data_IF_925914464826
#
_entry.id   IF_925914464826
#
_cell.length_a   1.000
_cell.length_b   1.000
_cell.length_c   1.000
_cell.angle_alpha   90.00
_cell.angle_beta   90.00
_cell.angle_gamma   90.00
#
_symmetry.space_group_name_H-M   'P 1'
#
loop_
_entity.id
_entity.type
_entity.pdbx_description
1 polymer ?
#
# COMPACT_ATOMS: atom_id res chain seq x y z
N UNK A 1 21.84 -7.79 -15.79
CA UNK A 1 21.44 -8.86 -16.06
C UNK A 1 20.06 -9.12 -15.26
N UNK A 2 18.41 -9.33 -15.97
CA UNK A 2 17.85 -9.57 -15.37
C UNK A 2 17.60 -10.83 -14.55
N UNK A 3 16.69 -11.22 -13.53
CA UNK A 3 16.67 -12.06 -12.23
C UNK A 3 15.04 -12.50 -12.88
N UNK A 4 14.63 -14.06 -12.80
CA UNK A 4 13.30 -14.51 -13.22
C UNK A 4 12.94 -13.93 -12.04
N UNK A 5 11.34 -13.85 -12.15
CA UNK A 5 10.13 -14.07 -11.42
C UNK A 5 10.32 -15.01 -11.23
N UNK A 6 9.81 -15.72 -10.07
CA UNK A 6 9.66 -17.68 -9.56
C UNK A 6 8.42 -17.58 -9.30
N UNK A 7 7.57 -16.93 -9.51
CA UNK A 7 6.33 -16.70 -9.35
C UNK A 7 5.35 -16.81 -10.99
N UNK A 8 6.12 -16.12 -11.71
CA UNK A 8 5.21 -15.78 -13.11
C UNK A 8 6.17 -16.07 -14.17
N UNK A 9 7.56 -16.17 -14.08
CA UNK A 9 8.27 -16.41 -14.72
C UNK A 9 9.17 -15.37 -15.73
N UNK A 10 8.42 -13.82 -15.61
CA UNK A 10 8.55 -12.53 -16.24
C UNK A 10 10.47 -12.35 -15.55
N UNK A 11 11.07 -11.92 -16.83
CA UNK A 11 12.54 -11.11 -16.38
C UNK A 11 12.11 -9.87 -15.59
N UNK A 12 12.56 -9.85 -14.34
CA UNK A 12 12.88 -8.53 -13.35
C UNK A 12 14.07 -7.80 -14.42
N UNK A 13 14.38 -6.31 -15.14
CA UNK A 13 15.68 -5.97 -15.18
C UNK A 13 15.48 -4.83 -13.49
N UNK A 14 17.07 -5.13 -13.10
CA UNK A 14 17.64 -3.89 -12.40
C UNK A 14 17.62 -2.63 -12.56
N UNK A 15 17.25 -1.84 -11.90
CA UNK A 15 17.64 -0.18 -12.14
C UNK A 15 18.97 -0.12 -12.89
N UNK A 16 19.09 0.80 -13.68
CA UNK A 16 20.93 1.20 -14.21
C UNK A 16 20.62 3.01 -13.88
N UNK A 17 21.44 2.95 -12.81
CA UNK A 17 21.72 4.69 -11.95
C UNK A 17 22.92 5.30 -13.35
N UNK A 18 21.95 6.55 -13.94
CA UNK A 18 22.91 7.40 -15.23
C UNK A 18 23.20 8.57 -14.57
N UNK A 19 24.54 9.08 -14.75
CA UNK A 19 25.35 10.31 -14.32
C UNK A 19 24.46 11.57 -15.17
N UNK A 20 24.05 12.55 -14.28
CA UNK A 20 23.23 13.45 -15.28
C UNK A 20 23.94 14.14 -16.54
N UNK A 21 25.41 14.40 -16.51
CA UNK A 21 25.93 14.98 -18.00
C UNK A 21 25.74 13.87 -19.20
N UNK A 22 25.40 12.37 -18.60
CA UNK A 22 25.59 11.26 -19.58
C UNK A 22 23.89 11.17 -20.12
N UNK A 23 22.91 11.82 -19.39
CA UNK A 23 21.67 11.19 -19.96
C UNK A 23 21.32 11.48 -21.17
N UNK A 24 21.30 12.72 -21.71
CA UNK A 24 21.40 12.89 -22.95
C UNK A 24 21.78 11.86 -24.25
N UNK A 25 23.26 12.14 -23.69
CA UNK A 25 23.71 11.48 -25.04
C UNK A 25 23.07 9.56 -24.25
N UNK A 26 23.30 9.00 -23.64
CA UNK A 26 22.87 7.69 -22.94
C UNK A 26 20.81 7.58 -23.94
N UNK A 27 20.54 8.45 -23.64
CA UNK A 27 19.15 8.53 -24.42
C UNK A 27 19.03 8.54 -25.92
N UNK A 28 19.42 9.06 -26.18
CA UNK A 28 20.04 9.28 -28.03
C UNK A 28 20.41 7.92 -28.29
N UNK A 29 21.45 7.74 -27.92
CA UNK A 29 22.69 6.30 -28.13
C UNK A 29 21.49 5.26 -28.09
N UNK A 30 20.57 5.33 -27.07
CA UNK A 30 19.53 4.14 -26.78
C UNK A 30 18.09 3.98 -28.07
N UNK A 31 17.60 4.81 -28.20
CA UNK A 31 16.79 5.06 -28.93
C UNK A 31 17.32 4.91 -30.54
N UNK A 32 18.51 5.03 -31.31
CA UNK A 32 18.89 5.18 -32.38
C UNK A 32 19.01 3.48 -32.19
N UNK A 33 19.79 2.45 -31.25
CA UNK A 33 19.84 1.15 -31.39
C UNK A 33 18.41 0.56 -31.25
N UNK A 34 17.49 1.33 -30.54
CA UNK A 34 16.45 0.58 -30.92
C UNK A 34 15.61 0.60 -31.93
N UNK A 35 15.74 1.32 -33.12
CA UNK A 35 15.26 1.80 -33.78
C UNK A 35 15.44 0.67 -35.17
N UNK A 36 16.56 0.27 -34.80
CA UNK A 36 17.18 -1.08 -35.73
C UNK A 36 16.64 -2.48 -34.99
N UNK A 37 15.73 -2.34 -34.22
CA UNK A 37 15.10 -3.56 -33.38
C UNK A 37 13.63 -4.08 -34.21
N UNK A 38 13.70 -5.07 -34.78
CA UNK A 38 11.86 -4.89 -35.14
C UNK A 38 11.02 -5.08 -33.84
N UNK A 39 10.34 -4.09 -33.79
CA UNK A 39 9.09 -3.98 -32.85
C UNK A 39 9.46 -2.81 -31.91
N UNK A 40 10.61 -1.97 -32.18
CA UNK A 40 11.32 -1.13 -31.37
C UNK A 40 11.37 0.07 -31.91
N UNK A 41 11.00 0.68 -32.72
CA UNK A 41 11.14 1.56 -33.95
C UNK A 41 10.69 2.62 -33.52
N UNK A 42 9.30 2.94 -32.88
CA UNK A 42 8.84 4.23 -32.11
C UNK A 42 9.18 3.97 -30.90
N UNK A 43 10.16 3.38 -30.23
CA UNK A 43 10.35 3.55 -28.78
C UNK A 43 10.59 4.67 -28.60
N UNK A 44 10.48 5.31 -26.92
CA UNK A 44 10.15 6.65 -26.76
C UNK A 44 10.26 6.21 -24.66
N UNK A 45 10.71 7.04 -24.29
CA UNK A 45 11.05 7.41 -22.65
C UNK A 45 9.71 7.73 -21.90
N UNK A 46 9.55 6.64 -20.95
CA UNK A 46 8.07 6.94 -20.10
C UNK A 46 9.36 8.20 -18.56
N UNK A 47 8.60 9.13 -18.86
CA UNK A 47 9.13 9.88 -17.29
C UNK A 47 8.59 9.70 -15.99
N UNK A 48 9.08 9.22 -14.76
CA UNK A 48 8.47 8.57 -13.71
C UNK A 48 9.24 9.42 -12.69
N UNK A 49 8.15 10.10 -11.68
CA UNK A 49 9.19 10.78 -10.48
C UNK A 49 8.46 9.84 -9.51
N UNK A 50 9.83 8.94 -8.61
CA UNK A 50 9.46 8.26 -7.71
C UNK A 50 9.86 8.75 -6.45
N UNK A 51 9.34 8.43 -5.56
CA UNK A 51 9.68 8.29 -3.83
C UNK A 51 10.37 10.10 -3.55
N UNK A 52 9.31 10.56 -3.05
CA UNK A 52 9.95 11.88 -2.52
C UNK A 52 8.99 11.91 -1.14
N UNK A 53 8.80 10.86 -0.84
CA UNK A 53 8.28 10.45 0.98
C UNK A 53 8.16 11.67 1.78
N UNK A 54 8.06 12.33 2.47
CA UNK A 54 7.67 12.93 3.60
C UNK A 54 8.67 14.67 2.92
N UNK A 55 8.58 14.69 1.71
CA UNK A 55 9.05 16.10 1.11
C UNK A 55 7.85 17.11 0.18
N UNK A 56 6.87 16.15 0.41
CA UNK A 56 5.73 16.90 -0.32
C UNK A 56 4.65 17.06 1.07
N UNK A 57 4.90 17.34 2.07
CA UNK A 57 4.23 17.44 3.27
C UNK A 57 4.06 18.70 3.64
N UNK A 58 2.83 19.59 3.08
CA UNK A 58 2.07 21.11 3.58
C UNK A 58 0.70 20.58 4.57
N UNK A 59 0.31 22.09 4.56
CA UNK A 59 -0.58 22.51 5.49
C UNK A 59 -2.16 22.10 4.05
N UNK A 60 -2.66 21.29 3.90
CA UNK A 60 -3.81 20.89 2.31
C UNK A 60 -4.30 22.34 2.53
N UNK A 61 -4.72 22.96 3.56
CA UNK A 61 -5.48 24.16 3.71
C UNK A 61 -4.95 25.41 2.45
N UNK A 62 -3.61 25.43 3.38
CA UNK A 62 -2.19 26.32 2.57
C UNK A 62 -2.22 26.79 1.17
N UNK A 63 -3.10 26.81 0.27
CA UNK A 63 -2.38 26.87 -1.29
C UNK A 63 -1.65 27.30 -1.68
N UNK A 64 -0.54 28.32 -0.35
CA UNK A 64 1.19 28.54 -1.53
C UNK A 64 1.95 27.46 -1.47
N UNK A 65 1.89 26.59 -0.17
CA UNK A 65 1.82 25.45 0.39
C UNK A 65 2.05 24.45 -0.73
N UNK A 66 0.80 23.99 -1.31
CA UNK A 66 0.52 23.29 -1.90
C UNK A 66 0.95 23.50 -3.42
N UNK A 67 1.46 24.50 -4.01
CA UNK A 67 2.02 24.99 -4.81
C UNK A 67 3.66 25.06 -5.19
N UNK A 68 3.43 25.28 -4.55
CA UNK A 68 5.56 25.28 -4.09
C UNK A 68 5.66 24.05 -3.58
N UNK A 69 5.09 22.94 -3.39
CA UNK A 69 5.05 21.54 -2.97
C UNK A 69 5.43 21.00 -4.23
N UNK A 70 4.44 20.94 -5.30
CA UNK A 70 4.24 20.49 -7.07
C UNK A 70 5.40 20.69 -7.79
N UNK A 71 5.59 22.38 -7.73
CA UNK A 71 6.42 22.83 -8.04
C UNK A 71 8.05 22.12 -7.84
N UNK A 72 8.68 22.09 -6.59
CA UNK A 72 9.11 21.41 -6.15
C UNK A 72 9.57 19.79 -6.70
N UNK A 73 8.57 19.12 -6.35
CA UNK A 73 8.14 18.05 -7.53
C UNK A 73 9.28 17.87 -9.36
N UNK A 74 8.47 19.19 -9.44
CA UNK A 74 8.49 19.20 -10.94
C UNK A 74 9.66 19.93 -11.12
N UNK A 75 10.43 20.09 -10.33
CA UNK A 75 12.16 20.49 -10.47
C UNK A 75 12.74 20.23 -11.59
N UNK A 76 12.17 18.70 -11.30
CA UNK A 76 13.61 17.70 -11.81
C UNK A 76 12.99 17.71 -13.47
N UNK A 77 12.06 17.75 -14.14
CA UNK A 77 11.61 17.44 -15.59
C UNK A 77 11.34 19.23 -16.14
N UNK A 78 11.59 19.20 -17.34
CA UNK A 78 10.94 19.92 -18.40
C UNK A 78 10.24 20.38 -18.66
N UNK A 79 9.43 21.53 -17.58
CA UNK A 79 8.09 21.61 -17.66
C UNK A 79 7.63 21.85 -19.18
N UNK A 80 8.60 23.00 -20.21
CA UNK A 80 7.75 23.36 -21.33
C UNK A 80 7.59 22.13 -22.08
N UNK A 81 8.20 21.34 -21.69
CA UNK A 81 7.85 19.73 -23.03
C UNK A 81 6.51 18.75 -22.25
N UNK A 82 5.68 19.52 -20.71
CA UNK A 82 4.71 18.63 -20.23
C UNK A 82 3.09 19.29 -20.81
N UNK A 83 2.70 17.76 -21.22
CA UNK A 83 1.72 17.83 -21.25
C UNK A 83 0.46 18.05 -20.34
N UNK A 84 0.07 19.31 -19.87
CA UNK A 84 -0.54 18.81 -17.92
C UNK A 84 -1.73 17.98 -18.15
N UNK A 85 -2.15 17.72 -19.38
CA UNK A 85 -3.41 17.28 -19.16
C UNK A 85 -3.00 15.05 -19.27
N UNK A 86 -1.58 14.79 -19.99
CA UNK A 86 -1.28 13.70 -20.10
C UNK A 86 -0.43 13.28 -18.28
N UNK A 87 0.02 14.02 -18.02
CA UNK A 87 1.03 13.88 -16.72
C UNK A 87 -0.35 13.80 -15.69
N UNK A 88 -0.09 12.33 -14.89
CA UNK A 88 -0.48 12.01 -13.52
C UNK A 88 -0.21 12.47 -12.61
N UNK A 89 -0.82 12.83 -11.56
CA UNK A 89 -0.20 13.15 -10.14
C UNK A 89 -1.09 12.41 -9.10
N UNK A 90 -0.41 11.87 -8.31
CA UNK A 90 -1.12 10.93 -7.08
C UNK A 90 -0.61 12.31 -6.07
N UNK A 91 -1.92 12.68 -5.52
CA UNK A 91 -2.41 13.54 -4.72
C UNK A 91 -2.83 12.88 -3.64
N UNK A 92 -2.70 13.27 -1.80
CA UNK A 92 -2.86 12.41 -0.51
C UNK A 92 -3.34 13.05 0.05
N UNK A 93 -4.44 12.92 0.88
CA UNK A 93 -4.70 13.72 2.40
C UNK A 93 -4.18 12.49 3.34
N UNK A 94 -3.46 13.09 4.44
CA UNK A 94 -3.06 12.03 5.52
C UNK A 94 -4.23 12.54 6.85
N UNK A 95 -4.50 11.46 7.58
CA UNK A 95 -5.14 12.12 8.80
C UNK A 95 -4.34 11.28 10.14
N UNK A 96 -3.46 11.75 10.78
CA UNK A 96 -2.80 11.41 11.97
C UNK A 96 -3.64 11.87 13.56
N UNK A 97 -3.51 11.07 14.55
CA UNK A 97 -3.78 11.73 16.04
C UNK A 97 -2.75 10.81 16.62
N UNK A 98 -2.36 11.90 17.40
CA UNK A 98 -1.10 11.71 18.94
C UNK A 98 -1.34 9.92 19.51
N UNK A 99 -0.62 9.12 19.73
CA UNK A 99 -1.13 7.64 20.39
C UNK A 99 -2.11 7.06 20.29
N UNK A 100 -2.49 7.29 18.62
CA UNK A 100 -3.46 6.48 17.75
C UNK A 100 -3.08 6.15 16.39
N UNK A 101 -3.29 4.87 15.97
CA UNK A 101 -3.10 4.18 14.43
C UNK A 101 -4.79 4.31 14.10
N UNK A 102 -4.51 5.60 13.05
CA UNK A 102 -5.90 5.96 12.72
C UNK A 102 -6.37 4.55 11.32
N UNK A 103 -7.04 4.39 11.47
CA UNK A 103 -7.96 2.73 10.39
C UNK A 103 -9.24 3.49 9.60
N UNK A 104 -9.46 3.09 8.69
CA UNK A 104 -10.54 3.36 7.84
C UNK A 104 -11.44 2.00 7.83
N UNK A 105 -12.73 2.70 7.63
CA UNK A 105 -13.75 1.61 8.02
C UNK A 105 -14.84 1.79 6.54
N UNK A 106 -14.49 0.16 6.53
CA UNK A 106 -15.58 -0.03 5.47
C UNK A 106 -16.92 0.38 4.69
N UNK A 107 -17.73 0.53 6.23
CA UNK A 107 -18.92 1.42 5.53
C UNK A 107 -18.85 2.73 5.15
N UNK A 108 -17.61 3.40 5.48
CA UNK A 108 -17.48 4.83 5.04
C UNK A 108 -17.05 4.73 3.63
N UNK A 109 -16.78 3.48 3.05
CA UNK A 109 -16.45 3.95 1.37
C UNK A 109 -17.57 4.34 0.96
N UNK A 110 -18.48 4.25 0.92
CA UNK A 110 -19.92 4.78 -0.30
C UNK A 110 -19.56 6.17 0.07
N UNK A 111 -19.52 6.65 1.28
CA UNK A 111 -19.23 7.96 1.55
C UNK A 111 -18.18 8.75 0.86
N UNK A 112 -16.97 8.14 1.30
CA UNK A 112 -15.86 8.62 0.59
C UNK A 112 -16.00 9.04 -1.13
N UNK A 113 -16.71 7.24 -1.61
CA UNK A 113 -16.91 7.52 -2.96
C UNK A 113 -18.04 8.33 -3.88
N UNK A 114 -18.89 9.15 -3.10
CA UNK A 114 -19.67 10.11 -3.25
C UNK A 114 -19.19 11.06 -3.14
N UNK A 115 -18.32 11.40 -2.32
CA UNK A 115 -17.40 12.83 -2.69
C UNK A 115 -16.41 13.00 -3.55
N UNK A 116 -15.98 11.34 -3.58
CA UNK A 116 -14.64 11.90 -4.71
C UNK A 116 -15.41 11.49 -6.21
N UNK A 117 -16.28 11.17 -6.57
CA UNK A 117 -16.84 10.64 -7.79
C UNK A 117 -18.34 11.28 -7.73
N UNK A 118 -18.74 12.46 -7.74
CA UNK A 118 -20.06 13.73 -7.54
C UNK A 118 -20.57 13.58 -9.16
N UNK A 119 -19.93 13.23 -10.19
CA UNK A 119 -20.83 12.71 -11.86
C UNK A 119 -21.64 11.28 -11.15
N UNK A 120 -21.31 10.73 -10.79
CA UNK A 120 -21.77 9.14 -10.72
C UNK A 120 -23.20 9.38 -9.57
N UNK A 121 -24.37 9.15 -10.27
CA UNK A 121 -25.84 9.66 -9.25
C UNK A 121 -27.10 8.99 -8.50
N UNK A 122 -25.85 7.92 -8.34
CA UNK A 122 -26.69 7.32 -7.18
C UNK A 122 -25.45 6.22 -6.22
N UNK A 123 -26.31 6.05 -4.99
CA UNK A 123 -25.58 5.04 -4.66
C UNK A 123 -25.57 3.44 -4.93
N UNK A 124 -26.66 3.24 -5.72
CA UNK A 124 -27.01 1.98 -6.26
C UNK A 124 -25.31 2.13 -7.55
N UNK A 125 -25.39 3.18 -8.67
CA UNK A 125 -24.30 3.05 -9.50
C UNK A 125 -22.83 2.89 -8.71
N UNK A 126 -22.66 3.71 -7.64
CA UNK A 126 -21.43 3.76 -7.02
C UNK A 126 -20.83 2.04 -6.11
N UNK A 127 -22.40 1.56 -5.44
CA UNK A 127 -22.78 0.21 -4.90
C UNK A 127 -21.69 -0.59 -6.62
N UNK A 128 -22.32 -0.62 -7.25
CA UNK A 128 -21.89 -1.56 -8.51
C UNK A 128 -20.68 -1.09 -9.10
N UNK A 129 -19.74 0.20 -8.98
CA UNK A 129 -18.07 0.26 -9.14
C UNK A 129 -17.59 -0.94 -7.45
N UNK A 130 -17.78 -0.43 -6.63
CA UNK A 130 -17.55 -1.24 -5.85
C UNK A 130 -17.67 -2.89 -5.59
N UNK A 131 -18.13 -3.49 -6.65
CA UNK A 131 -18.60 -5.07 -6.88
C UNK A 131 -17.84 -4.99 -8.09
N UNK A 132 -17.30 -4.37 -9.05
CA UNK A 132 -16.46 -4.49 -9.66
C UNK A 132 -14.98 -4.81 -9.85
N UNK A 133 -14.22 -5.91 -10.54
CA UNK A 133 -13.15 -6.28 -10.33
C UNK A 133 -12.17 -5.10 -10.56
N UNK A 134 -12.71 -3.86 -10.72
CA UNK A 134 -11.73 -2.60 -10.64
C UNK A 134 -11.82 -1.94 -8.93
N UNK A 135 -12.28 -2.39 -8.34
CA UNK A 135 -12.39 -2.12 -6.91
C UNK A 135 -11.68 -3.53 -5.72
N UNK A 136 -10.81 -3.25 -5.00
CA UNK A 136 -10.16 -4.08 -4.24
C UNK A 136 -10.23 -3.43 -2.92
N UNK A 137 -10.79 -4.58 -1.91
CA UNK A 137 -10.92 -3.80 -0.34
C UNK A 137 -9.56 -4.40 0.32
N UNK A 138 -9.27 -4.22 0.96
CA UNK A 138 -7.70 -4.04 1.77
C UNK A 138 -8.30 -4.18 3.02
N UNK A 139 -8.51 -5.43 3.81
CA UNK A 139 -9.01 -6.00 5.43
C UNK A 139 -7.52 -5.50 6.20
N UNK A 140 -7.45 -4.56 6.91
CA UNK A 140 -6.08 -4.78 7.85
C UNK A 140 -6.71 -5.65 9.22
N UNK A 141 -5.45 -6.74 9.17
CA UNK A 141 -5.71 -7.84 10.42
C UNK A 141 -6.68 -8.43 10.00
N UNK A 142 -7.21 -9.05 9.12
CA UNK A 142 -8.41 -9.96 8.97
C UNK A 142 -9.67 -9.21 9.57
N UNK A 143 -9.42 -7.77 10.26
CA UNK A 143 -10.55 -7.32 10.75
C UNK A 143 -11.77 -7.08 9.39
N UNK A 144 -12.77 -7.37 9.69
CA UNK A 144 -13.84 -6.90 8.77
C UNK A 144 -14.57 -5.52 8.23
N UNK A 145 -14.45 -4.75 9.86
CA UNK A 145 -15.24 -3.02 9.60
C UNK A 145 -13.63 -2.22 9.21
N UNK A 146 -12.52 -2.91 9.78
CA UNK A 146 -11.17 -2.34 9.63
C UNK A 146 -10.70 -2.28 7.67
N UNK A 147 -10.58 -1.31 7.27
CA UNK A 147 -10.76 -1.30 5.78
C UNK A 147 -10.31 -0.54 4.79
N UNK A 148 -9.08 -0.61 3.84
CA UNK A 148 -8.89 0.25 3.07
C UNK A 148 -9.79 -0.25 1.65
N UNK A 149 -9.55 0.48 0.57
CA UNK A 149 -9.20 0.05 -0.62
C UNK A 149 -8.70 0.76 -1.86
N UNK A 150 -8.65 -0.12 -2.97
CA UNK A 150 -8.27 0.56 -4.04
C UNK A 150 -9.04 0.46 -5.56
N UNK A 151 -9.54 1.61 -5.83
CA UNK A 151 -10.50 1.91 -6.83
C UNK A 151 -9.42 1.83 -8.57
N UNK A 152 -9.49 1.45 -9.55
CA UNK A 152 -9.35 1.75 -10.45
C UNK A 152 -10.89 2.46 -11.57
N UNK A 153 -11.12 3.81 -11.22
CA UNK A 153 -12.00 4.52 -11.42
C UNK A 153 -12.81 4.49 -12.93
N UNK A 154 -13.95 3.81 -13.19
CA UNK A 154 -14.37 3.72 -14.91
C UNK A 154 -14.25 4.65 -15.57
N UNK A 155 -14.05 4.53 -17.13
CA UNK A 155 -13.24 5.56 -17.57
C UNK A 155 -14.73 6.76 -17.46
N UNK A 156 -15.62 6.40 -17.63
CA UNK A 156 -17.20 7.67 -17.76
C UNK A 156 -16.56 8.55 -16.70
N UNK A 157 -16.45 7.93 -15.53
CA UNK A 157 -16.55 8.71 -13.87
C UNK A 157 -15.05 9.48 -14.09
N UNK A 158 -14.52 9.09 -14.32
CA UNK A 158 -12.70 9.16 -14.33
C UNK A 158 -12.42 10.57 -15.17
N UNK A 159 -13.51 10.11 -16.64
CA UNK A 159 -13.59 11.41 -17.62
C UNK A 159 -14.13 12.74 -16.88
N UNK A 160 -15.33 12.82 -16.19
CA UNK A 160 -16.00 13.53 -15.91
C UNK A 160 -15.85 14.19 -14.40
N UNK A 161 -15.04 13.45 -13.27
CA UNK A 161 -14.48 14.13 -12.33
C UNK A 161 -12.87 13.99 -12.29
N UNK A 162 -11.69 14.01 -13.32
CA UNK A 162 -10.55 14.03 -13.62
C UNK A 162 -9.76 13.26 -12.70
N UNK A 163 -10.64 11.96 -11.93
CA UNK A 163 -10.03 10.73 -10.78
C UNK A 163 -9.77 9.52 -11.49
N UNK A 164 -8.83 9.08 -11.91
CA UNK A 164 -8.30 8.00 -12.21
C UNK A 164 -7.97 6.85 -11.33
N UNK A 165 -7.83 7.24 -10.24
CA UNK A 165 -7.18 5.50 -9.26
C UNK A 165 -7.69 6.47 -7.77
N UNK A 166 -8.24 5.63 -7.24
CA UNK A 166 -8.28 5.69 -5.64
C UNK A 166 -7.27 4.94 -4.86
N UNK A 167 -7.14 5.07 -3.92
CA UNK A 167 -6.53 4.27 -3.22
C UNK A 167 -6.53 4.64 -1.24
N UNK A 168 -6.77 4.03 -0.75
CA UNK A 168 -7.52 4.50 0.40
C UNK A 168 -7.06 3.48 1.37
N UNK A 169 -5.74 3.82 2.09
CA UNK A 169 -5.07 3.14 2.96
C UNK A 169 -4.54 3.52 4.40
N UNK A 170 -4.36 2.40 5.61
CA UNK A 170 -3.23 3.04 6.35
C UNK A 170 -2.25 2.55 6.39
N UNK A 171 -1.15 3.36 7.35
CA UNK A 171 -0.02 3.69 7.07
C UNK A 171 0.89 3.00 8.62
N UNK A 172 -0.01 2.56 9.40
CA UNK A 172 0.62 1.47 10.32
C UNK A 172 1.79 0.03 9.95
N UNK A 173 1.44 -0.08 8.57
CA UNK A 173 2.49 -0.97 7.83
C UNK A 173 3.78 -0.54 7.55
N UNK A 174 4.04 0.78 7.94
CA UNK A 174 5.42 1.22 8.08
C UNK A 174 6.42 0.48 8.88
N UNK A 175 5.77 0.41 10.12
CA UNK A 175 5.98 -0.53 10.79
C UNK A 175 6.72 -2.09 10.34
N UNK A 176 6.13 -2.39 8.78
CA UNK A 176 6.34 -3.81 8.63
C UNK A 176 6.88 -4.04 7.46
N UNK A 177 7.03 -2.49 6.50
CA UNK A 177 7.34 -2.57 5.51
C UNK A 177 8.78 -2.23 5.43
N UNK A 178 9.72 -3.45 4.47
CA UNK A 178 10.82 -3.41 4.33
C UNK A 178 11.16 -3.35 2.63
N UNK A 179 12.39 -2.47 2.33
CA UNK A 179 12.19 -2.52 0.61
C UNK A 179 12.96 -4.17 0.38
N UNK A 180 13.76 -4.29 1.46
CA UNK A 180 14.41 -5.90 1.12
C UNK A 180 13.40 -6.98 1.99
N UNK A 181 13.45 -8.31 1.56
CA UNK A 181 12.77 -9.03 2.44
C UNK A 181 13.24 -9.34 3.45
N UNK A 182 11.91 -9.25 4.11
CA UNK A 182 12.51 -9.54 5.95
C UNK A 182 11.76 -10.31 6.85
N UNK A 183 11.41 -10.41 7.59
CA UNK A 183 10.87 -11.00 8.88
C UNK A 183 9.02 -11.09 7.99
N UNK A 184 8.67 -9.84 7.31
CA UNK A 184 7.10 -9.65 7.12
C UNK A 184 7.33 -9.98 6.05
N UNK A 185 8.17 -10.79 4.87
CA UNK A 185 7.68 -11.30 3.49
C UNK A 185 6.72 -12.21 4.03
N UNK A 186 6.23 -12.52 2.55
CA UNK A 186 4.69 -13.52 2.53
C UNK A 186 5.02 -15.21 2.92
N UNK A 187 4.42 -15.41 3.63
CA UNK A 187 4.50 -16.80 4.40
C UNK A 187 3.88 -17.53 3.75
N UNK A 188 4.42 -19.23 3.37
CA UNK A 188 3.63 -19.77 2.22
C UNK A 188 3.36 -21.27 3.34
N UNK A 189 2.42 -21.62 2.93
CA UNK A 189 2.21 -23.22 3.67
C UNK A 189 3.01 -24.15 3.58
N UNK A 190 4.13 -24.00 2.74
CA UNK A 190 5.36 -24.78 2.16
C UNK A 190 6.38 -25.20 3.42
N UNK A 191 6.27 -24.01 3.99
CA UNK A 191 7.10 -23.27 5.10
C UNK A 191 7.20 -24.25 6.52
N UNK A 192 5.84 -25.38 6.31
CA UNK A 192 5.33 -26.12 7.30
C UNK A 192 6.34 -27.11 7.56
N UNK A 193 6.58 -27.48 6.46
CA UNK A 193 7.36 -28.96 5.94
C UNK A 193 8.91 -29.03 6.12
N UNK A 194 9.65 -29.37 6.75
CA UNK A 194 11.07 -29.72 6.83
C UNK A 194 11.40 -28.86 7.56
N UNK A 195 12.64 -28.61 6.81
CA UNK A 195 13.77 -27.28 7.17
C UNK A 195 13.54 -25.85 7.49
N UNK A 196 12.42 -25.35 6.94
CA UNK A 196 11.48 -24.35 6.57
C UNK A 196 11.56 -23.92 7.83
N UNK A 197 10.41 -24.66 8.72
CA UNK A 197 9.69 -24.57 9.95
C UNK A 197 10.51 -23.76 11.07
N UNK A 198 11.96 -23.92 11.58
CA UNK A 198 12.54 -23.07 12.56
C UNK A 198 12.71 -21.38 12.13
N UNK A 199 13.03 -21.67 11.26
CA UNK A 199 13.62 -19.89 10.31
C UNK A 199 12.26 -19.84 10.46
N UNK A 200 10.57 -20.26 9.92
CA UNK A 200 9.43 -19.53 10.23
C UNK A 200 8.58 -18.83 11.25
N UNK A 201 9.46 -19.92 12.57
CA UNK A 201 9.22 -19.60 13.95
C UNK A 201 9.95 -18.43 14.44
N UNK A 202 11.26 -18.12 13.68
CA UNK A 202 12.34 -17.49 14.26
C UNK A 202 11.69 -16.17 13.52
N UNK A 203 11.09 -15.88 12.20
CA UNK A 203 11.06 -15.00 11.32
C UNK A 203 9.58 -14.62 12.41
N UNK A 204 8.62 -15.10 12.81
CA UNK A 204 7.11 -14.39 14.01
C UNK A 204 8.12 -14.39 15.37
N UNK A 205 9.03 -14.69 15.50
CA UNK A 205 9.48 -14.22 17.26
C UNK A 205 10.38 -12.63 16.53
N UNK A 206 10.79 -12.38 15.68
CA UNK A 206 11.42 -11.24 15.20
C UNK A 206 10.32 -10.44 14.94
N UNK A 207 9.01 -10.99 14.35
CA UNK A 207 8.03 -9.96 14.42
C UNK A 207 7.08 -9.61 15.59
N UNK A 208 7.30 -10.24 16.76
CA UNK A 208 6.69 -10.32 17.89
C UNK A 208 7.42 -9.23 18.69
N UNK A 209 8.70 -9.05 18.24
CA UNK A 209 9.68 -8.13 18.75
C UNK A 209 9.22 -6.29 18.24
N UNK A 210 9.02 -6.64 17.17
CA UNK A 210 8.60 -5.50 16.38
C UNK A 210 7.05 -4.92 16.74
N UNK A 211 6.28 -6.14 16.83
CA UNK A 211 4.78 -5.27 17.23
C UNK A 211 4.87 -5.23 18.99
N UNK A 212 5.65 -5.96 19.68
CA UNK A 212 5.97 -5.17 21.43
C UNK A 212 6.34 -3.87 20.90
N UNK A 213 7.48 -3.30 20.42
CA UNK A 213 7.84 -1.97 20.25
C UNK A 213 7.23 -0.75 19.71
N UNK A 214 6.64 -1.19 18.62
CA UNK A 214 5.46 -0.65 18.45
C UNK A 214 4.55 -0.35 18.95
N UNK A 215 3.62 -1.32 19.96
CA UNK A 215 2.79 -1.18 21.06
C UNK A 215 3.27 -0.24 21.98
N UNK A 216 4.53 0.03 22.66
CA UNK A 216 4.89 1.08 23.28
C UNK A 216 5.06 0.64 24.64
N UNK A 217 4.72 1.40 26.09
CA UNK A 217 4.26 0.86 27.34
C UNK A 217 3.05 1.14 28.13
N UNK A 218 2.56 0.27 28.75
CA UNK A 218 1.12 0.49 28.73
C UNK A 218 0.68 1.72 29.85
N UNK A 219 -0.52 2.67 29.49
CA UNK A 219 -0.39 3.66 29.84
C UNK A 219 0.48 5.07 29.43
N UNK A 220 1.19 4.95 28.81
CA UNK A 220 2.25 6.08 28.10
C UNK A 220 2.03 6.22 26.69
N UNK A 221 1.02 6.86 26.35
CA UNK A 221 -0.04 7.17 25.13
C UNK A 221 1.41 8.12 24.17
N UNK A 222 2.62 8.06 24.10
CA UNK A 222 3.62 8.66 23.25
C UNK A 222 5.05 7.69 23.03
N UNK A 223 4.55 6.60 24.17
CA UNK A 223 5.58 5.27 23.58
C UNK A 223 5.80 4.90 22.77
N UNK A 224 4.06 4.78 22.07
CA UNK A 224 4.25 3.88 20.79
C UNK A 224 4.74 4.77 19.29
N UNK A 225 3.99 3.16 18.57
CA UNK A 225 4.33 3.97 16.83
C UNK A 225 2.37 4.13 16.61
N UNK A 226 2.64 5.83 16.34
CA UNK A 226 1.20 5.93 15.76
C UNK A 226 0.80 5.33 14.59
N UNK A 227 -0.45 5.52 13.89
CA UNK A 227 -0.04 5.17 12.08
C UNK A 227 -1.33 6.71 11.65
N UNK A 228 -1.30 6.33 10.25
CA UNK A 228 -2.24 7.44 9.62
C UNK A 228 -2.85 7.14 8.93
N UNK A 229 -3.89 7.63 8.58
CA UNK A 229 -5.22 6.94 7.43
C UNK A 229 -4.74 7.89 6.42
N UNK A 230 -4.34 7.77 5.38
CA UNK A 230 -4.41 8.12 3.96
C UNK A 230 -5.51 7.87 3.01
N UNK A 231 -5.57 8.97 2.14
CA UNK A 231 -6.45 8.87 1.11
C UNK A 231 -5.64 9.63 0.01
N UNK A 232 -5.18 8.96 -1.07
CA UNK A 232 -4.78 9.02 -2.33
C UNK A 232 -5.00 8.68 -3.33
N UNK A 233 -5.66 9.86 -4.00
CA UNK A 233 -5.72 9.90 -5.87
C UNK A 233 -4.88 10.62 -7.02
N UNK A 234 -5.38 9.61 -8.00
CA UNK A 234 -4.59 10.21 -9.52
C UNK A 234 -5.46 10.95 -10.37
N UNK A 235 -4.86 12.19 -10.72
CA UNK A 235 -5.40 13.29 -11.41
C UNK A 235 -4.51 14.00 -12.12
N UNK A 236 -5.04 14.71 -13.41
CA UNK A 236 -3.80 14.84 -14.35
C UNK A 236 -3.28 16.29 -13.55
N UNK A 237 -2.04 16.86 -14.13
CA UNK A 237 -1.13 17.47 -13.46
C UNK A 237 -2.01 19.07 -13.22
N UNK A 238 -2.77 19.60 -14.21
CA UNK A 238 -3.32 20.71 -14.61
C UNK A 238 -4.31 20.89 -12.95
N UNK A 239 -4.93 19.99 -12.49
CA UNK A 239 -5.78 19.69 -11.41
C UNK A 239 -4.96 19.19 -9.81
N UNK A 240 -3.61 19.40 -10.25
CA UNK A 240 -3.25 18.50 -8.83
C UNK A 240 -3.15 19.52 -7.54
N UNK A 241 -3.02 21.09 -7.46
CA UNK A 241 -3.03 21.67 -6.45
C UNK A 241 -4.33 22.08 -5.95
N UNK A 242 -5.74 21.93 -6.98
CA UNK A 242 -6.83 21.99 -6.00
C UNK A 242 -7.30 21.21 -5.62
N UNK A 243 -7.43 19.83 -5.86
CA UNK A 243 -7.58 18.76 -5.31
C UNK A 243 -7.94 17.78 -4.08
N UNK A 244 -8.57 17.83 -3.67
CA UNK A 244 -8.01 16.84 -2.25
C UNK A 244 -7.78 17.80 -0.80
N UNK A 245 -8.47 19.12 -1.22
CA UNK A 245 -8.00 19.92 -0.09
C UNK A 245 -8.23 19.51 1.07
N UNK A 246 -9.68 18.89 1.60
CA UNK A 246 -10.38 18.53 2.51
C UNK A 246 -11.35 17.66 2.29
N UNK A 247 -11.49 16.79 3.21
CA UNK A 247 -12.67 15.95 3.48
C UNK A 247 -13.91 16.69 3.93
N UNK A 248 -15.29 16.41 4.29
CA UNK A 248 -16.24 16.66 4.84
C UNK A 248 -16.15 16.54 6.18
N UNK A 249 -16.51 17.09 7.21
CA UNK A 249 -16.12 16.69 8.57
C UNK A 249 -17.15 15.14 8.86
N UNK A 250 -18.27 15.35 8.31
CA UNK A 250 -19.00 13.88 8.71
C UNK A 250 -18.69 12.90 7.39
N UNK A 251 -17.72 12.94 6.72
CA UNK A 251 -17.36 11.60 5.87
C UNK A 251 -15.98 11.50 6.60
N UNK A 252 -15.39 12.13 7.42
CA UNK A 252 -14.15 11.54 7.69
C UNK A 252 -15.03 10.83 8.95
N UNK A 253 -15.54 11.37 10.01
CA UNK A 253 -16.74 11.32 11.49
C UNK A 253 -17.23 9.80 11.00
N UNK A 254 -17.32 9.32 9.42
CA UNK A 254 -18.39 8.10 9.32
C UNK A 254 -16.85 7.32 8.66
N UNK A 255 -16.23 7.46 7.90
CA UNK A 255 -15.20 6.59 7.31
C UNK A 255 -13.82 6.18 8.07
N UNK A 256 -13.47 6.53 9.64
CA UNK A 256 -12.59 6.70 10.09
C UNK A 256 -12.55 6.45 11.66
N UNK A 257 -11.42 5.62 12.21
CA UNK A 257 -11.59 4.69 13.78
C UNK A 257 -10.34 5.18 14.12
N UNK A 258 -9.67 6.06 15.23
CA UNK A 258 -8.80 6.06 15.92
C UNK A 258 -9.00 5.29 17.03
N UNK A 259 -8.05 4.43 17.13
CA UNK A 259 -7.36 3.19 17.86
C UNK A 259 -6.20 3.69 18.70
N UNK A 260 -6.59 3.40 20.02
CA UNK A 260 -5.08 3.98 21.02
C UNK A 260 -3.68 2.54 20.19
N UNK A 261 -2.81 3.00 20.20
CA UNK A 261 -1.30 2.91 19.71
C UNK A 261 -1.60 1.48 20.73
N UNK A 262 -1.57 1.73 22.15
CA UNK A 262 -1.14 0.04 22.64
C UNK A 262 -2.44 -1.00 22.21
N UNK A 263 -3.82 -1.02 21.95
CA UNK A 263 -4.60 -1.73 21.88
C UNK A 263 -4.94 -2.40 20.40
N UNK A 264 -4.23 -1.36 19.33
CA UNK A 264 -3.73 -1.87 18.47
C UNK A 264 -2.28 -2.70 17.98
N UNK A 265 -1.32 -2.63 18.44
CA UNK A 265 -0.13 -3.36 18.09
C UNK A 265 -0.52 -4.66 19.29
N UNK A 266 -0.80 -4.30 20.55
CA UNK A 266 -1.26 -5.22 21.33
C UNK A 266 -2.15 -6.48 20.66
N UNK A 267 -3.24 -6.11 19.99
CA UNK A 267 -3.97 -6.97 19.34
C UNK A 267 -3.21 -7.66 18.29
N UNK A 268 -2.31 -7.19 17.38
CA UNK A 268 -1.10 -7.87 16.78
C UNK A 268 -0.16 -8.56 16.92
N UNK A 269 0.05 -8.53 18.38
CA UNK A 269 0.97 -8.89 19.03
C UNK A 269 0.56 -10.26 19.75
N UNK A 270 -0.46 -10.30 20.68
CA UNK A 270 -1.35 -11.20 20.92
C UNK A 270 -1.54 -12.51 20.28
N UNK A 271 -2.32 -11.80 18.80
CA UNK A 271 -2.93 -12.71 17.99
C UNK A 271 -1.47 -13.85 17.03
N UNK A 272 -0.69 -13.11 16.63
CA UNK A 272 0.60 -13.48 16.42
C UNK A 272 1.46 -14.36 17.42
N UNK A 273 1.12 -14.12 19.34
CA UNK A 273 1.97 -14.97 20.09
C UNK A 273 0.49 -16.61 20.19
N UNK A 274 -0.82 -15.94 19.44
CA UNK A 274 -1.32 -17.20 19.33
C UNK A 274 -1.06 -18.07 18.58
N UNK A 275 -0.82 -17.79 17.24
CA UNK A 275 -0.64 -17.93 16.06
C UNK A 275 0.77 -19.29 16.30
N UNK A 276 1.80 -18.40 17.20
CA UNK A 276 2.94 -18.90 17.35
C UNK A 276 2.98 -20.04 18.20
N UNK A 277 1.79 -20.40 19.35
CA UNK A 277 1.78 -21.09 20.37
C UNK A 277 1.00 -22.59 19.22
N UNK A 278 0.36 -22.25 18.27
CA UNK A 278 -0.42 -23.30 17.24
C UNK A 278 0.81 -23.83 16.41
N UNK A 279 1.90 -23.32 15.85
CA UNK A 279 2.71 -23.52 15.01
C UNK A 279 3.82 -24.32 15.86
N UNK A 280 4.25 -24.48 17.33
CA UNK A 280 5.34 -24.56 18.49
C UNK A 280 4.47 -26.30 18.96
N UNK A 281 3.20 -26.06 18.71
CA UNK A 281 2.43 -27.64 19.27
C UNK A 281 2.69 -28.17 17.95
N UNK A 282 2.45 -27.77 16.53
CA UNK A 282 2.81 -28.53 15.30
C UNK A 282 4.22 -28.91 15.03
N UNK A 283 4.83 -28.06 15.54
CA UNK A 283 6.48 -28.50 15.35
C UNK A 283 6.51 -29.99 16.35
N UNK A 284 6.28 -29.64 17.62
CA UNK A 284 6.47 -30.96 18.14
C UNK A 284 6.03 -31.85 18.49
N UNK A 285 4.43 -32.11 17.56
CA UNK A 285 4.19 -33.17 17.24
C UNK A 285 4.73 -34.07 16.29
N UNK A 286 4.48 -35.51 16.70
CA UNK A 286 4.69 -36.40 15.46
C UNK A 286 4.05 -36.45 13.94
N UNK A 287 5.30 -36.75 13.68
CA UNK A 287 5.63 -36.52 11.86
C UNK A 287 4.33 -36.95 10.91
N UNK A 288 3.88 -38.28 12.01
CA UNK A 288 2.57 -38.96 11.30
C UNK A 288 1.31 -37.88 11.30
N UNK A 289 1.19 -37.95 12.72
CA UNK A 289 0.09 -36.55 13.17
C UNK A 289 -0.07 -34.62 12.49
N UNK A 290 1.30 -34.67 11.62
CA UNK A 290 1.77 -33.33 11.13
C UNK A 290 1.38 -33.75 9.45
N UNK A 291 0.98 -34.99 9.27
CA UNK A 291 0.20 -35.33 8.31
C UNK A 291 -0.91 -35.39 8.01
N UNK A 292 -1.70 -35.46 8.74
CA UNK A 292 -3.04 -35.66 8.92
C UNK A 292 -3.79 -34.43 8.16
N UNK A 293 -4.49 -34.45 7.54
CA UNK A 293 -5.26 -33.29 6.75
C UNK A 293 -5.30 -32.49 7.08
N UNK A 294 -6.46 -32.55 8.71
CA UNK A 294 -7.02 -31.37 9.83
C UNK A 294 -5.51 -30.47 10.05
N UNK A 295 -4.33 -31.44 10.48
CA UNK A 295 -3.30 -30.37 10.76
C UNK A 295 -2.53 -29.24 9.76
N UNK A 296 -2.33 -29.88 8.81
CA UNK A 296 -2.07 -29.44 7.41
C UNK A 296 -2.78 -28.36 7.02
N UNK A 297 -4.32 -28.61 7.12
CA UNK A 297 -5.81 -27.41 6.89
C UNK A 297 -5.36 -26.04 8.01
N UNK A 298 -5.04 -26.74 9.60
CA UNK A 298 -4.82 -25.72 10.12
C UNK A 298 -3.69 -24.76 10.65
N UNK A 299 -2.55 -25.68 9.83
CA UNK A 299 -1.72 -24.61 9.16
C UNK A 299 -1.28 -23.87 8.34
N UNK A 300 -1.52 -24.15 7.20
CA UNK A 300 -2.23 -23.42 6.08
C UNK A 300 -3.12 -22.32 6.98
N UNK A 301 -4.09 -22.14 7.57
CA UNK A 301 -5.03 -21.47 8.24
C UNK A 301 -4.03 -20.51 8.59
N UNK A 302 -3.22 -20.96 9.69
CA UNK A 302 -2.31 -20.12 10.34
C UNK A 302 -1.20 -19.08 9.60
N UNK A 303 -0.64 -19.52 8.58
CA UNK A 303 0.17 -19.19 7.42
C UNK A 303 -1.09 -17.89 7.31
N UNK A 304 -1.98 -18.41 6.59
CA UNK A 304 -2.77 -17.15 6.03
C UNK A 304 -3.15 -16.03 7.07
N UNK A 305 -3.71 -16.40 8.05
CA UNK A 305 -3.81 -15.43 9.62
C UNK A 305 -2.25 -14.61 9.80
N UNK A 306 -1.14 -15.65 9.45
CA UNK A 306 0.31 -14.67 9.90
C UNK A 306 -0.03 -13.52 8.74
N UNK A 307 -0.15 -13.88 7.73
CA UNK A 307 0.44 -12.83 6.75
C UNK A 307 -0.87 -11.97 6.57
N UNK A 308 -2.10 -12.01 7.20
CA UNK A 308 -2.86 -10.54 7.19
C UNK A 308 -2.98 -10.00 8.14
N UNK A 309 -2.01 -10.61 9.23
CA UNK A 309 -1.45 -9.41 10.22
C UNK A 309 -0.49 -7.84 9.78
N UNK A 310 0.07 -7.96 8.52
CA UNK A 310 0.78 -7.02 7.98
C UNK A 310 0.87 -6.66 6.33
N UNK A 311 -0.06 -8.06 6.14
CA UNK A 311 -0.21 -7.89 4.09
C UNK A 311 -1.23 -8.47 4.26
N UNK A 312 -2.46 -8.08 2.92
CA UNK A 312 -2.92 -8.46 2.13
C UNK A 312 -2.98 -10.27 1.70
N UNK A 313 -3.54 -11.85 2.54
CA UNK A 313 -3.08 -12.76 2.26
C UNK A 313 -3.37 -13.27 0.82
N UNK A 314 -4.40 -12.82 -0.01
CA UNK A 314 -5.05 -13.04 -1.53
C UNK A 314 -3.62 -12.19 -2.52
N UNK A 315 -2.43 -11.17 -2.26
CA UNK A 315 -2.03 -10.61 -3.14
C UNK A 315 -0.47 -11.54 -3.24
#
# INVERSE_FOLDING_TARGET
>A
MGARDKRTGHLRFGSIDIDAPRLSRFGNRLLAKLQNIVGCEEAYFLHEIRGIKGVGEHDPTDTEARWDCLNHVLEAVDRGAIDTDEWMVDVALEYSKGGHVMQWLAQGHLGLLRFLLPSVPTDEHLQRIMDRRGFALDRAAQLGDLAGFRLAVPSAAARADGVTYLNVYSTDKSQTYHLHPSMFRPHYATELIGNALPKLRNDLDEMSKVYAAARGKWGDEDSGSPGNARLEIRVPLRGAGDVLVQLPPNVVAASMVAVPTWTWWDFKFTRLTALNYVLTNFERADPEARAWPESLMLGAWVIHCVNALHRRPDD
#
